data_IF_414566725143
#
_entry.id   IF_414566725143
#
_cell.length_a   1.000
_cell.length_b   1.000
_cell.length_c   1.000
_cell.angle_alpha   90.00
_cell.angle_beta   90.00
_cell.angle_gamma   90.00
#
_symmetry.space_group_name_H-M   'P 1'
#
loop_
_entity.id
_entity.type
_entity.pdbx_description
1 polymer ?
#
# COMPACT_ATOMS: atom_id res chain seq x y z
N UNK A 1 -11.13 22.21 -6.65
CA UNK A 1 -9.42 21.95 -7.55
C UNK A 1 -8.36 21.98 -6.48
N UNK A 2 -8.05 21.99 -5.36
CA UNK A 2 -6.79 22.12 -4.50
C UNK A 2 -6.34 20.44 -3.84
N UNK A 3 -7.70 20.34 -3.85
CA UNK A 3 -7.58 18.86 -3.21
C UNK A 3 -6.91 17.73 -4.23
N UNK A 4 -7.57 17.75 -5.62
CA UNK A 4 -7.41 16.92 -6.35
C UNK A 4 -6.23 16.77 -6.81
N UNK A 5 -5.79 18.22 -6.82
CA UNK A 5 -3.93 18.63 -7.18
C UNK A 5 -3.19 17.94 -6.55
N UNK A 6 -3.67 18.19 -4.92
CA UNK A 6 -2.49 17.83 -4.05
C UNK A 6 -2.69 16.48 -4.13
N UNK A 7 -3.58 15.19 -4.16
CA UNK A 7 -3.83 13.80 -4.70
C UNK A 7 -2.85 13.80 -5.74
N UNK A 8 -3.01 14.10 -6.63
CA UNK A 8 -2.05 13.87 -8.06
C UNK A 8 -0.47 14.54 -7.92
N UNK A 9 -0.26 15.20 -6.71
CA UNK A 9 1.02 15.40 -6.65
C UNK A 9 1.45 13.96 -5.62
N UNK A 10 1.03 13.39 -4.56
CA UNK A 10 1.31 13.01 -3.38
C UNK A 10 1.16 11.29 -4.36
N UNK A 11 0.50 11.03 -5.94
CA UNK A 11 1.09 10.08 -6.26
C UNK A 11 2.60 9.54 -7.16
N UNK A 12 2.80 11.11 -7.13
CA UNK A 12 4.15 11.38 -7.39
C UNK A 12 5.28 10.90 -7.16
N UNK A 13 5.64 10.34 -5.74
CA UNK A 13 6.82 9.81 -4.79
C UNK A 13 6.45 8.07 -5.18
N UNK A 14 5.53 7.60 -5.14
CA UNK A 14 5.55 6.02 -5.31
C UNK A 14 5.90 6.17 -6.84
N UNK A 15 5.54 6.95 -7.98
CA UNK A 15 5.89 6.86 -9.40
C UNK A 15 6.86 7.02 -9.81
N UNK A 16 7.90 7.83 -8.82
CA UNK A 16 9.70 8.51 -8.87
C UNK A 16 10.48 6.70 -8.56
N UNK A 17 9.95 5.58 -7.94
CA UNK A 17 10.65 4.76 -7.82
C UNK A 17 10.45 3.45 -9.32
N UNK A 18 9.11 3.60 -9.77
CA UNK A 18 8.88 2.72 -11.33
C UNK A 18 9.72 2.83 -12.20
N UNK A 19 10.70 4.20 -12.65
CA UNK A 19 11.52 3.91 -13.85
C UNK A 19 12.53 2.87 -13.11
N UNK A 20 13.04 2.90 -12.14
CA UNK A 20 14.40 2.25 -11.88
C UNK A 20 13.96 0.67 -11.93
N UNK A 21 12.52 0.17 -11.40
CA UNK A 21 12.63 -0.98 -11.65
C UNK A 21 11.94 -1.73 -13.01
N UNK A 22 11.74 -0.83 -14.04
CA UNK A 22 11.16 -0.90 -15.60
C UNK A 22 12.47 -0.94 -16.16
N UNK A 23 13.24 -0.46 -15.78
CA UNK A 23 14.96 -0.44 -15.76
C UNK A 23 15.98 -1.37 -15.73
N UNK A 24 15.78 -2.38 -14.36
CA UNK A 24 16.02 -3.59 -14.29
C UNK A 24 15.98 -4.25 -14.92
N UNK A 25 14.29 -4.54 -14.87
CA UNK A 25 13.62 -5.64 -15.64
C UNK A 25 13.72 -5.82 -17.78
N UNK A 26 14.25 -4.12 -18.19
CA UNK A 26 14.05 -4.20 -19.10
C UNK A 26 15.43 -4.60 -20.01
N UNK A 27 16.55 -4.51 -18.77
CA UNK A 27 17.62 -5.16 -18.96
C UNK A 27 18.11 -6.48 -18.90
N UNK A 28 17.07 -6.74 -17.46
CA UNK A 28 17.05 -8.20 -17.88
C UNK A 28 16.69 -9.03 -19.27
N UNK A 29 15.28 -8.43 -19.38
CA UNK A 29 14.49 -9.14 -20.41
C UNK A 29 15.49 -9.15 -21.72
N UNK A 30 16.56 -8.06 -21.82
CA UNK A 30 16.85 -8.30 -23.01
C UNK A 30 18.18 -8.92 -22.93
N UNK A 31 18.96 -9.34 -21.99
CA UNK A 31 20.41 -10.17 -21.61
C UNK A 31 19.15 -11.77 -21.82
N UNK A 32 18.67 -12.35 -21.29
CA UNK A 32 17.56 -13.22 -21.42
C UNK A 32 16.03 -13.09 -22.01
N UNK A 33 15.62 -13.19 -23.69
CA UNK A 33 14.47 -12.73 -23.74
C UNK A 33 13.52 -13.41 -23.97
N UNK A 34 14.23 -14.93 -23.86
CA UNK A 34 13.26 -16.18 -24.13
C UNK A 34 13.01 -16.82 -22.59
N UNK A 35 14.29 -16.78 -21.62
CA UNK A 35 13.69 -17.89 -20.78
C UNK A 35 13.41 -17.19 -19.28
N UNK A 36 13.56 -15.43 -18.98
CA UNK A 36 12.81 -15.01 -18.38
C UNK A 36 13.76 -15.65 -16.72
N UNK A 37 14.86 -15.41 -17.18
CA UNK A 37 15.84 -15.27 -16.25
C UNK A 37 16.36 -17.28 -15.98
N UNK A 38 15.44 -17.74 -16.40
CA UNK A 38 15.77 -19.25 -16.38
C UNK A 38 17.18 -20.06 -17.24
N UNK A 39 17.81 -19.46 -18.00
CA UNK A 39 18.54 -19.45 -18.74
C UNK A 39 20.09 -18.53 -18.68
N UNK A 40 19.96 -17.47 -17.33
CA UNK A 40 20.64 -17.09 -16.91
C UNK A 40 20.19 -15.79 -15.67
N UNK A 41 21.55 -16.15 -15.02
CA UNK A 41 21.15 -16.03 -13.25
C UNK A 41 21.21 -14.51 -13.51
N UNK A 42 22.12 -13.69 -13.88
CA UNK A 42 22.22 -12.34 -14.03
C UNK A 42 21.12 -11.67 -14.46
N UNK A 43 20.18 -11.82 -15.82
CA UNK A 43 18.77 -12.05 -16.09
C UNK A 43 17.99 -11.92 -14.70
N UNK A 44 17.55 -13.55 -14.14
CA UNK A 44 16.70 -13.32 -13.36
C UNK A 44 16.94 -12.61 -11.72
N UNK A 45 18.31 -12.43 -11.68
CA UNK A 45 18.42 -11.20 -11.14
C UNK A 45 17.89 -9.94 -10.82
N UNK A 46 18.33 -9.75 -12.51
CA UNK A 46 17.68 -8.56 -12.58
C UNK A 46 15.95 -7.95 -12.80
N UNK A 47 15.90 -9.36 -13.31
CA UNK A 47 13.95 -9.43 -13.66
C UNK A 47 13.34 -9.50 -12.18
N UNK A 48 13.61 -10.06 -11.22
CA UNK A 48 13.74 -10.04 -9.90
C UNK A 48 13.79 -8.76 -9.25
N UNK A 49 15.09 -8.20 -8.82
CA UNK A 49 14.85 -6.91 -8.24
C UNK A 49 14.11 -5.68 -8.83
N UNK A 50 13.97 -5.65 -10.24
CA UNK A 50 12.90 -4.98 -10.64
C UNK A 50 11.26 -5.30 -10.24
N UNK A 51 11.04 -6.71 -10.67
CA UNK A 51 9.72 -7.24 -9.94
C UNK A 51 9.17 -6.79 -8.47
N UNK A 52 10.02 -6.92 -7.42
CA UNK A 52 9.87 -6.42 -5.90
C UNK A 52 9.34 -5.06 -6.18
N UNK A 53 8.95 -4.16 -6.78
CA UNK A 53 8.47 -2.91 -6.41
C UNK A 53 7.34 -2.86 -7.68
N UNK A 54 7.48 -3.89 -9.24
CA UNK A 54 6.30 -3.52 -9.70
C UNK A 54 4.98 -4.74 -9.16
N UNK A 55 5.53 -5.75 -8.43
CA UNK A 55 4.41 -6.42 -8.03
C UNK A 55 3.90 -6.10 -6.22
N UNK A 56 4.04 -4.88 -6.06
CA UNK A 56 4.28 -4.48 -4.69
C UNK A 56 3.98 -2.51 -4.95
N UNK A 57 3.14 -2.37 -6.06
CA UNK A 57 2.92 -1.09 -6.23
C UNK A 57 2.17 -0.70 -5.56
N UNK A 58 1.02 -1.38 -5.21
CA UNK A 58 -0.32 -0.98 -4.32
C UNK A 58 0.16 -0.60 -2.96
N UNK A 59 0.78 -1.04 -2.23
CA UNK A 59 1.65 -0.59 -0.84
C UNK A 59 2.69 0.38 -0.82
N UNK A 60 3.04 0.69 -2.13
CA UNK A 60 4.23 2.11 -2.83
C UNK A 60 3.31 3.10 -2.42
N UNK A 61 1.43 3.14 -3.29
CA UNK A 61 0.76 3.92 -3.42
C UNK A 61 0.02 4.24 -2.31
N UNK A 62 -0.01 3.26 -1.11
CA UNK A 62 -0.93 3.15 0.33
C UNK A 62 -0.05 4.47 0.88
N UNK A 63 1.62 4.36 0.75
CA UNK A 63 2.51 4.69 1.45
C UNK A 63 2.80 6.16 1.08
N UNK A 64 2.58 6.35 0.08
CA UNK A 64 3.03 7.51 -0.86
C UNK A 64 1.70 8.48 -0.94
N UNK A 65 0.73 7.99 -0.45
CA UNK A 65 -0.37 8.37 -0.88
C UNK A 65 -0.87 9.43 0.52
N UNK A 66 -0.98 8.50 1.51
CA UNK A 66 -0.56 8.80 2.82
C UNK A 66 0.15 9.70 3.31
N UNK A 67 1.68 9.81 3.32
CA UNK A 67 2.50 10.64 3.45
C UNK A 67 1.93 12.29 2.47
N UNK A 68 1.91 12.14 1.30
CA UNK A 68 2.08 13.29 0.86
C UNK A 68 0.47 13.79 0.50
N UNK A 69 -0.59 13.41 1.06
CA UNK A 69 -1.66 13.49 1.69
C UNK A 69 -1.87 14.07 3.31
N UNK A 70 -0.78 14.09 4.00
CA UNK A 70 -1.03 14.08 5.02
C UNK A 70 -0.61 15.59 5.42
N UNK A 71 -0.68 16.92 6.10
CA UNK A 71 -0.33 18.39 6.25
C UNK A 71 0.88 18.50 6.43
N UNK A 72 1.91 17.93 7.04
CA UNK A 72 3.18 17.81 7.12
C UNK A 72 4.49 16.82 6.49
N UNK A 73 3.57 16.57 5.73
CA UNK A 73 4.75 15.00 5.14
C UNK A 73 5.31 14.01 6.37
N UNK A 74 4.86 13.92 7.24
CA UNK A 74 5.14 13.07 8.25
C UNK A 74 4.91 11.69 8.07
N UNK A 75 6.36 11.41 8.17
CA UNK A 75 6.45 9.40 7.91
C UNK A 75 5.25 8.82 8.71
N UNK A 76 4.78 8.92 9.82
CA UNK A 76 3.92 8.38 10.58
C UNK A 76 2.58 7.98 9.87
N UNK A 77 2.26 9.11 9.11
CA UNK A 77 1.32 9.16 7.96
C UNK A 77 1.79 7.87 6.84
N UNK A 78 2.56 7.82 6.54
CA UNK A 78 3.32 6.39 5.62
C UNK A 78 2.62 4.82 6.22
N UNK A 79 3.34 5.27 7.65
CA UNK A 79 2.83 3.85 8.70
C UNK A 79 1.28 3.66 8.45
N UNK A 80 0.76 4.79 8.82
CA UNK A 80 -0.96 4.82 8.97
C UNK A 80 -1.50 4.13 7.51
N UNK A 81 -0.46 4.26 6.61
CA UNK A 81 -1.12 4.04 5.06
C UNK A 81 -0.99 2.73 5.03
N UNK A 82 0.09 2.16 5.41
CA UNK A 82 0.14 1.20 5.25
C UNK A 82 -0.17 -0.16 6.28
N UNK A 83 -0.56 0.71 7.46
CA UNK A 83 -1.59 -0.34 8.40
C UNK A 83 -3.26 -0.24 7.96
N UNK A 84 -3.31 0.92 7.44
CA UNK A 84 -5.30 0.73 6.61
C UNK A 84 -4.64 -0.65 5.69
N UNK A 85 -3.57 -0.19 4.32
CA UNK A 85 -3.75 -1.25 3.06
C UNK A 85 -4.03 -2.89 3.79
N UNK A 86 -3.06 -3.27 5.21
CA UNK A 86 -2.84 -4.59 5.46
C UNK A 86 -3.90 -4.75 5.72
N UNK A 87 -4.48 -3.95 7.17
CA UNK A 87 -6.21 -4.21 7.23
C UNK A 87 -7.10 -4.97 6.18
N UNK A 88 -7.17 -4.22 4.85
CA UNK A 88 -7.99 -4.01 3.90
C UNK A 88 -7.75 -5.22 2.99
N UNK A 89 -6.41 -5.40 2.64
CA UNK A 89 -5.88 -6.56 2.15
C UNK A 89 -6.24 -7.35 2.81
N UNK A 90 -6.05 -8.07 3.84
CA UNK A 90 -6.45 -9.08 4.81
C UNK A 90 -7.62 -9.50 4.48
N UNK A 91 -8.41 -8.60 5.29
CA UNK A 91 -9.92 -8.38 5.81
C UNK A 91 -10.89 -9.04 4.20
N UNK A 92 -9.94 -8.52 2.91
CA UNK A 92 -11.05 -8.84 1.61
C UNK A 92 -10.15 -10.06 0.90
N UNK A 93 -9.14 -11.00 1.68
CA UNK A 93 -8.26 -11.36 0.69
C UNK A 93 -9.29 -13.02 0.70
N UNK A 94 -9.74 -13.70 -0.01
CA UNK A 94 -10.43 -15.16 -0.32
C UNK A 94 -10.86 -15.97 0.62
N UNK A 95 -9.65 -16.34 1.42
CA UNK A 95 -9.58 -17.50 2.73
C UNK A 95 -10.47 -16.85 3.36
N UNK A 96 -10.74 -15.26 3.98
CA UNK A 96 -11.39 -14.64 5.02
C UNK A 96 -12.99 -14.36 4.35
N UNK A 97 -13.04 -14.28 2.94
CA UNK A 97 -14.33 -13.84 2.79
C UNK A 97 -14.99 -15.11 2.13
N UNK A 98 -14.57 -16.42 2.42
CA UNK A 98 -14.60 -17.97 2.50
C UNK A 98 -15.49 -18.10 3.51
N UNK A 99 -14.63 -17.35 4.74
CA UNK A 99 -14.71 -17.73 5.97
C UNK A 99 -16.00 -17.27 6.91
N UNK A 100 -16.14 -15.37 6.47
CA UNK A 100 -17.12 -15.05 6.68
C UNK A 100 -18.58 -15.07 6.01
N UNK A 101 -18.63 -15.94 4.89
CA UNK A 101 -20.05 -16.37 3.80
C UNK A 101 -19.96 -17.69 4.12
N UNK A 102 -19.63 -18.21 4.71
CA UNK A 102 -19.45 -20.09 4.98
C UNK A 102 -19.87 -20.67 3.51
N UNK A 103 -19.15 -20.10 2.41
CA UNK A 103 -18.89 -20.74 1.01
C UNK A 103 -17.32 -21.18 1.01
N UNK A 104 -16.96 -22.48 0.30
CA UNK A 104 -15.89 -23.14 -0.68
C UNK A 104 -14.99 -21.93 -1.11
N UNK A 105 -13.87 -21.53 -0.75
CA UNK A 105 -12.88 -20.69 -1.67
C UNK A 105 -13.25 -20.45 -3.10
N UNK A 106 -13.46 -21.72 -3.29
CA UNK A 106 -13.38 -21.84 -5.01
C UNK A 106 -14.61 -21.09 -5.39
N UNK A 107 -15.45 -20.94 -4.75
CA UNK A 107 -17.02 -20.28 -5.43
C UNK A 107 -16.56 -18.74 -4.69
N UNK A 108 -15.35 -17.97 -4.03
CA UNK A 108 -15.50 -16.78 -4.23
C UNK A 108 -15.07 -16.17 -5.19
N UNK A 109 -15.72 -14.94 -5.26
CA UNK A 109 -15.37 -14.15 -6.67
C UNK A 109 -13.52 -14.04 -6.73
N UNK A 110 -13.50 -14.43 -8.46
CA UNK A 110 -12.09 -14.07 -8.17
C UNK A 110 -11.60 -12.64 -8.49
N UNK A 111 -12.16 -11.50 -8.16
CA UNK A 111 -11.96 -10.30 -8.02
C UNK A 111 -11.16 -10.11 -6.77
N UNK A 112 -11.28 -10.80 -5.43
CA UNK A 112 -10.71 -10.75 -3.94
C UNK A 112 -9.49 -11.37 -4.39
N UNK A 113 -8.87 -12.35 -5.36
CA UNK A 113 -7.92 -13.30 -5.80
C UNK A 113 -6.90 -11.85 -5.87
N UNK A 114 -7.36 -10.86 -6.39
CA UNK A 114 -6.71 -9.31 -7.63
C UNK A 114 -7.15 -8.16 -6.46
N UNK A 115 -6.83 -8.36 -5.20
CA UNK A 115 -6.72 -7.45 -4.25
C UNK A 115 -5.83 -6.52 -4.18
N UNK A 116 -4.73 -6.82 -4.70
CA UNK A 116 -3.08 -5.75 -4.26
C UNK A 116 -3.56 -4.56 -5.36
N UNK A 117 -4.01 -3.91 -5.37
CA UNK A 117 -4.39 -2.80 -6.68
C UNK A 117 -3.73 -1.83 -6.28
N UNK A 118 -3.26 -0.65 -6.75
CA UNK A 118 -2.53 0.53 -7.57
C UNK A 118 -4.08 1.41 -6.21
N UNK A 119 -5.22 1.22 -7.00
CA UNK A 119 -6.40 1.85 -6.75
C UNK A 119 -6.50 1.69 -4.89
N UNK A 120 -6.70 0.56 -4.48
CA UNK A 120 -6.71 -0.11 -3.39
C UNK A 120 -5.76 0.74 -2.61
N UNK A 121 -4.39 0.82 -2.89
CA UNK A 121 -3.74 1.35 -2.41
C UNK A 121 -3.75 3.10 -2.18
N UNK A 122 -4.37 3.68 -2.94
CA UNK A 122 -5.10 4.86 -3.07
C UNK A 122 -5.94 5.44 -2.21
N UNK A 123 -6.44 4.57 -2.07
CA UNK A 123 -7.74 4.56 -1.59
C UNK A 123 -7.17 4.60 -0.09
N UNK A 124 -6.31 2.87 0.38
CA UNK A 124 -5.53 3.10 2.08
C UNK A 124 -4.83 4.13 2.45
N UNK A 125 -4.28 4.63 1.90
CA UNK A 125 -3.28 5.87 1.47
C UNK A 125 -4.27 6.92 2.61
N UNK A 126 -5.82 7.06 1.11
CA UNK A 126 -6.19 8.32 1.62
C UNK A 126 -6.71 8.19 2.97
N UNK A 127 -7.41 7.40 3.37
CA UNK A 127 -7.58 6.85 4.96
C UNK A 127 -6.68 7.38 5.85
N UNK A 128 -5.11 7.03 5.51
CA UNK A 128 -4.44 7.05 6.33
C UNK A 128 -4.03 8.53 6.66
N UNK A 129 -3.92 9.25 5.59
CA UNK A 129 -3.64 10.69 5.85
C UNK A 129 -4.87 10.97 6.60
N UNK A 130 -6.34 10.52 6.24
CA UNK A 130 -7.21 11.76 6.47
C UNK A 130 -7.08 11.26 8.41
N UNK A 131 -7.05 10.10 8.94
CA UNK A 131 -6.76 9.70 10.42
C UNK A 131 -5.32 10.69 10.62
N UNK A 132 -4.32 10.38 10.29
CA UNK A 132 -3.25 11.33 10.27
C UNK A 132 -3.48 12.76 10.85
N UNK A 133 -4.18 13.42 9.98
CA UNK A 133 -4.14 15.04 9.67
C UNK A 133 -5.33 15.19 10.64
N UNK A 134 -6.74 14.61 10.77
CA UNK A 134 -7.89 14.43 11.86
C UNK A 134 -6.83 14.14 13.38
N UNK A 135 -5.89 13.19 13.93
CA UNK A 135 -5.29 12.33 15.24
C UNK A 135 -4.27 12.53 15.70
N UNK A 136 -3.44 12.75 15.14
CA UNK A 136 -2.67 13.67 15.02
C UNK A 136 -1.94 14.45 16.02
N UNK A 137 -2.82 15.19 16.97
CA UNK A 137 -3.02 15.59 18.20
C UNK A 137 -3.93 15.34 19.36
N UNK A 138 -4.21 14.19 19.28
CA UNK A 138 -5.47 13.96 20.38
C UNK A 138 -5.08 13.54 21.37
N UNK A 139 -4.99 14.05 22.48
CA UNK A 139 -4.71 13.45 24.07
C UNK A 139 -5.98 12.75 24.44
N UNK A 140 -5.48 11.42 24.97
CA UNK A 140 -5.96 10.24 25.19
C UNK A 140 -5.96 10.88 27.07
N UNK A 141 -6.73 10.12 28.14
CA UNK A 141 -6.93 10.22 29.14
C UNK A 141 -5.45 9.15 30.07
N UNK A 142 -4.79 9.66 31.15
CA UNK A 142 -3.49 9.31 31.58
C UNK A 142 -3.62 8.14 31.54
N UNK A 143 -4.78 6.95 31.84
CA UNK A 143 -4.21 5.22 31.76
C UNK A 143 -4.26 5.09 30.22
N UNK A 144 -4.68 6.05 29.51
CA UNK A 144 -3.92 5.46 27.78
C UNK A 144 -2.83 6.79 27.02
N UNK A 145 -2.02 7.19 28.19
CA UNK A 145 -1.51 8.96 27.43
C UNK A 145 -0.26 8.09 26.56
N UNK A 146 0.24 6.96 26.87
CA UNK A 146 1.02 6.31 25.76
C UNK A 146 0.99 6.05 24.67
N UNK A 147 -0.37 6.24 24.15
CA UNK A 147 -1.21 6.38 22.65
C UNK A 147 -1.29 7.41 22.10
N UNK A 148 -1.00 8.98 22.77
CA UNK A 148 -1.56 9.81 22.51
C UNK A 148 -0.67 10.51 21.23
N UNK A 149 -1.63 11.75 20.75
CA UNK A 149 -0.43 12.23 19.30
C UNK A 149 -0.43 11.30 18.13
N UNK A 150 0.67 11.47 17.65
CA UNK A 150 1.17 10.78 16.38
C UNK A 150 1.00 9.25 16.54
N UNK A 151 1.01 8.76 17.94
CA UNK A 151 0.88 7.07 18.25
C UNK A 151 -0.15 6.48 18.01
N UNK A 152 -1.50 7.47 18.10
CA UNK A 152 -2.92 6.81 17.99
C UNK A 152 -3.33 6.87 16.75
N UNK A 153 -2.52 7.49 15.20
CA UNK A 153 -2.84 7.31 14.37
C UNK A 153 -3.18 5.99 13.60
N UNK A 154 -2.21 5.14 13.62
CA UNK A 154 -2.08 4.06 13.07
C UNK A 154 -3.12 3.30 14.40
N UNK A 155 -3.77 3.28 15.11
CA UNK A 155 -4.60 2.55 16.33
C UNK A 155 -5.99 2.93 15.47
N UNK A 156 -6.37 3.93 14.97
CA UNK A 156 -7.46 4.81 14.47
C UNK A 156 -7.58 4.11 13.13
N UNK A 157 -6.79 4.51 12.12
CA UNK A 157 -6.60 3.89 11.20
C UNK A 157 -6.95 2.50 10.79
N UNK A 158 -6.51 1.56 11.89
CA UNK A 158 -6.61 0.36 12.04
C UNK A 158 -7.85 0.07 11.65
N UNK A 159 -8.69 0.48 13.14
CA UNK A 159 -10.26 0.43 12.93
C UNK A 159 -10.99 1.10 11.98
N UNK A 160 -10.65 2.47 11.51
CA UNK A 160 -11.05 2.81 10.13
C UNK A 160 -11.10 2.14 8.84
N UNK A 161 -10.04 1.03 8.84
CA UNK A 161 -10.04 0.52 8.23
C UNK A 161 -10.50 -0.78 7.93
N UNK A 162 -11.77 -1.27 8.93
CA UNK A 162 -12.56 -2.66 9.04
C UNK A 162 -13.38 -2.28 8.18
N UNK A 163 -13.42 -3.33 6.83
CA UNK A 163 -14.53 -3.00 6.09
C UNK A 163 -15.29 -4.02 5.15
#
# INVERSE_FOLDING_TARGET
>A
MKYLQRLGKSLMLPVAALPVASILMGIGYWIDPTGWGANNITAAFLIKAGSALIDKMGILFAIGVAVGMSDDNDGTAGLAGLVSWLMITTLLSPAAVAMFKGIDVAQVPAAFGKIETQFIGIVSGLIGATCYNRFKGTKLPDALGFFSGKRSVAIVTAAASIV
#
